data_IF_183033030902
#
_entry.id   IF_183033030902
#
_cell.length_a   1.000
_cell.length_b   1.000
_cell.length_c   1.000
_cell.angle_alpha   90.00
_cell.angle_beta   90.00
_cell.angle_gamma   90.00
#
_symmetry.space_group_name_H-M   'P 1'
#
loop_
_entity.id
_entity.type
_entity.pdbx_description
1 polymer ?
#
# COMPACT_ATOMS: atom_id res chain seq x y z
N UNK A 1 55.32 16.26 42.67
CA UNK A 1 53.47 16.28 43.03
C UNK A 1 53.24 17.47 41.66
N UNK A 2 51.67 16.72 41.62
CA UNK A 2 50.74 17.41 40.64
C UNK A 2 51.19 17.08 39.08
N UNK A 3 50.00 16.10 38.37
CA UNK A 3 48.48 16.48 38.31
C UNK A 3 47.81 15.11 37.59
N UNK A 4 47.63 14.21 38.48
CA UNK A 4 46.55 13.10 37.92
C UNK A 4 44.90 14.03 37.83
N UNK A 5 44.64 14.59 37.00
CA UNK A 5 43.46 14.90 36.59
C UNK A 5 42.90 15.03 34.99
N UNK A 6 43.31 14.39 33.96
CA UNK A 6 43.03 14.14 32.45
C UNK A 6 42.61 12.75 32.41
N UNK A 7 41.80 11.98 32.97
CA UNK A 7 41.26 10.79 32.77
C UNK A 7 39.92 10.67 32.82
N UNK A 8 38.75 11.87 32.56
CA UNK A 8 37.90 11.63 32.83
C UNK A 8 36.93 12.26 31.72
N UNK A 9 37.29 12.36 30.46
CA UNK A 9 36.39 13.29 29.70
C UNK A 9 36.35 12.85 28.47
N UNK A 10 36.98 11.51 28.36
CA UNK A 10 36.72 10.88 27.00
C UNK A 10 36.27 9.55 26.84
N UNK A 11 35.34 9.58 27.49
CA UNK A 11 34.28 8.81 27.98
C UNK A 11 32.68 9.04 27.39
N UNK A 12 32.79 10.09 27.10
CA UNK A 12 31.18 11.19 26.85
C UNK A 12 31.19 10.85 25.67
N UNK A 13 32.15 10.81 24.23
CA UNK A 13 32.03 10.96 22.80
C UNK A 13 31.16 9.57 22.15
N UNK A 14 30.81 8.61 22.88
CA UNK A 14 30.18 7.64 21.86
C UNK A 14 28.38 7.72 21.66
N UNK A 15 27.95 8.54 21.89
CA UNK A 15 26.67 8.65 21.46
C UNK A 15 25.84 9.94 20.52
N UNK A 16 26.96 10.10 19.32
CA UNK A 16 26.69 11.36 19.17
C UNK A 16 26.60 10.40 17.47
N UNK A 17 25.37 10.36 16.74
CA UNK A 17 24.76 11.13 15.34
C UNK A 17 24.36 9.59 14.75
N UNK A 18 24.11 8.61 15.07
CA UNK A 18 22.31 7.96 14.44
C UNK A 18 21.48 8.90 13.62
N UNK A 19 22.65 9.26 12.14
CA UNK A 19 21.63 10.37 11.53
C UNK A 19 20.23 9.15 11.00
N UNK A 20 19.28 9.43 10.97
CA UNK A 20 18.24 8.40 9.96
C UNK A 20 18.57 9.01 8.49
N UNK A 21 19.18 7.95 7.81
CA UNK A 21 18.92 8.15 6.41
C UNK A 21 17.54 8.09 6.46
N UNK A 22 17.85 9.94 5.67
CA UNK A 22 16.13 9.49 4.89
C UNK A 22 16.42 9.23 3.70
N UNK A 23 15.43 8.62 3.67
CA UNK A 23 15.30 7.39 2.33
C UNK A 23 14.38 8.60 1.29
N UNK A 24 15.12 9.63 0.55
CA UNK A 24 14.50 10.04 -0.62
C UNK A 24 13.48 9.07 -0.95
N UNK A 25 12.39 9.99 -0.97
CA UNK A 25 11.15 8.99 -1.26
C UNK A 25 11.18 8.52 -2.91
N UNK A 26 11.64 7.49 -3.26
CA UNK A 26 11.64 7.10 -4.28
C UNK A 26 10.51 7.71 -5.02
N UNK A 27 10.59 7.79 -6.07
CA UNK A 27 9.39 8.04 -7.05
C UNK A 27 8.94 6.65 -7.74
N UNK A 28 8.32 5.83 -7.41
CA UNK A 28 8.39 5.10 -8.66
C UNK A 28 7.58 5.07 -9.71
N UNK A 29 7.40 4.41 -10.86
CA UNK A 29 6.92 4.15 -12.17
C UNK A 29 5.66 3.66 -11.90
N UNK A 30 4.32 3.50 -11.88
CA UNK A 30 3.01 3.19 -12.53
C UNK A 30 3.06 2.21 -13.36
N UNK A 31 2.92 1.11 -13.49
CA UNK A 31 3.01 -0.24 -14.12
C UNK A 31 1.62 0.16 -15.24
N UNK A 32 1.85 -0.29 -16.70
CA UNK A 32 0.60 -1.05 -17.39
C UNK A 32 0.00 -1.83 -16.61
N UNK A 33 -1.23 -2.19 -17.03
CA UNK A 33 -2.05 -3.06 -17.06
C UNK A 33 -1.54 -4.54 -17.45
N UNK A 34 -0.77 -4.31 -18.65
CA UNK A 34 0.20 -5.62 -19.26
C UNK A 34 0.76 -6.20 -18.27
N UNK A 35 2.08 -4.89 -17.93
CA UNK A 35 2.95 -5.49 -16.52
C UNK A 35 2.60 -5.90 -15.40
N UNK A 36 1.54 -5.37 -14.98
CA UNK A 36 1.05 -5.62 -14.11
C UNK A 36 0.98 -7.07 -13.71
N UNK A 37 0.23 -7.40 -15.26
CA UNK A 37 -0.87 -8.97 -15.52
C UNK A 37 0.01 -10.15 -15.54
N UNK A 38 1.45 -9.29 -15.45
CA UNK A 38 2.68 -10.54 -15.78
C UNK A 38 3.31 -11.03 -14.22
N UNK A 39 2.90 -10.05 -13.43
CA UNK A 39 3.66 -10.28 -12.27
C UNK A 39 2.49 -10.74 -10.75
N UNK A 40 1.10 -10.89 -11.06
CA UNK A 40 0.48 -11.25 -10.43
C UNK A 40 -0.35 -12.49 -11.10
N UNK A 41 -0.88 -13.47 -9.56
CA UNK A 41 -1.21 -14.88 -9.53
C UNK A 41 -2.98 -14.72 -10.38
N UNK A 42 -2.78 -15.63 -10.91
CA UNK A 42 -4.32 -15.82 -11.54
C UNK A 42 -5.17 -16.24 -10.90
N UNK A 43 -5.11 -16.81 -9.59
CA UNK A 43 -6.03 -17.20 -8.34
C UNK A 43 -5.15 -16.66 -7.38
N UNK A 44 -6.03 -16.27 -6.23
CA UNK A 44 -5.48 -16.13 -4.87
C UNK A 44 -6.13 -16.62 -3.76
N UNK A 45 -5.73 -16.96 -2.86
CA UNK A 45 -6.13 -17.35 -1.24
C UNK A 45 -6.15 -16.10 -0.06
N UNK A 46 -7.68 -16.22 -0.13
CA UNK A 46 -8.31 -15.04 0.94
C UNK A 46 -9.32 -15.49 2.00
N UNK A 47 -9.25 -15.22 3.56
CA UNK A 47 -10.43 -15.78 4.17
C UNK A 47 -10.89 -17.35 4.46
N UNK A 48 -9.91 -18.51 3.80
CA UNK A 48 -10.00 -19.92 3.88
C UNK A 48 -10.36 -20.60 2.46
N UNK A 49 -10.58 -19.41 1.38
CA UNK A 49 -10.99 -20.10 0.34
C UNK A 49 -9.94 -19.15 -0.69
N UNK A 50 -9.82 -19.99 -1.81
CA UNK A 50 -9.20 -19.59 -2.88
C UNK A 50 -9.93 -19.14 -4.37
N UNK A 51 -9.92 -17.74 -4.57
CA UNK A 51 -10.93 -17.28 -6.08
C UNK A 51 -9.72 -16.64 -7.19
N UNK A 52 -10.33 -16.82 -8.27
CA UNK A 52 -9.83 -16.11 -9.38
C UNK A 52 -10.02 -14.78 -9.59
N UNK A 53 -8.45 -13.94 -9.81
CA UNK A 53 -8.26 -12.75 -9.98
C UNK A 53 -8.55 -11.84 -11.36
N UNK A 54 -9.57 -10.73 -11.52
CA UNK A 54 -9.40 -10.27 -12.50
C UNK A 54 -8.28 -9.35 -13.25
N UNK A 55 -7.22 -10.01 -13.68
CA UNK A 55 -6.20 -9.67 -14.37
C UNK A 55 -6.21 -8.07 -14.97
N UNK A 56 -7.41 -8.30 -15.93
CA UNK A 56 -7.45 -6.88 -16.99
C UNK A 56 -7.95 -5.81 -16.02
N UNK A 57 -7.85 -5.62 -14.45
CA UNK A 57 -8.76 -4.38 -13.55
C UNK A 57 -7.24 -4.60 -12.68
N UNK A 58 -6.07 -4.66 -13.08
CA UNK A 58 -4.68 -4.73 -12.35
C UNK A 58 -4.13 -3.50 -12.38
N UNK A 59 -3.68 -3.23 -11.42
CA UNK A 59 -2.54 -2.10 -11.46
C UNK A 59 -1.19 -2.14 -10.32
N UNK A 60 -0.27 -1.36 -10.77
CA UNK A 60 0.81 -1.40 -10.03
C UNK A 60 1.62 -0.07 -9.64
N UNK A 61 2.43 -0.34 -8.76
CA UNK A 61 3.82 0.81 -8.80
C UNK A 61 5.00 -0.23 -8.94
N UNK A 62 6.45 0.23 -9.59
CA UNK A 62 7.44 -0.67 -9.47
C UNK A 62 8.06 0.85 -8.31
N UNK A 63 8.88 0.51 -7.60
CA UNK A 63 9.53 1.72 -7.14
C UNK A 63 10.95 1.59 -7.54
N UNK A 64 11.76 2.72 -6.96
CA UNK A 64 13.19 2.43 -7.43
C UNK A 64 14.22 1.32 -6.82
N UNK A 65 13.99 1.09 -5.55
CA UNK A 65 14.55 -0.44 -4.77
C UNK A 65 14.21 -1.36 -5.58
N UNK A 66 13.47 -1.60 -6.17
CA UNK A 66 13.02 -2.86 -6.90
C UNK A 66 11.51 -3.46 -6.12
N UNK A 67 11.04 -2.69 -5.69
CA UNK A 67 9.92 -3.56 -4.67
C UNK A 67 8.56 -2.72 -5.24
N UNK A 68 7.69 -3.55 -5.13
CA UNK A 68 6.23 -3.65 -5.96
C UNK A 68 5.12 -3.13 -4.59
N UNK A 69 4.50 -2.65 -5.57
CA UNK A 69 2.67 -2.51 -4.97
C UNK A 69 1.95 -3.32 -5.79
N UNK A 70 1.14 -4.14 -5.97
CA UNK A 70 0.60 -4.42 -6.55
C UNK A 70 -1.11 -4.81 -6.05
N UNK A 71 -2.02 -4.52 -7.44
CA UNK A 71 -3.27 -4.80 -7.03
C UNK A 71 -4.50 -5.13 -8.15
N UNK A 72 -5.11 -6.24 -8.03
CA UNK A 72 -6.17 -6.59 -8.55
C UNK A 72 -7.61 -6.95 -8.08
N UNK A 73 -8.57 -6.79 -8.58
CA UNK A 73 -9.80 -7.31 -8.24
C UNK A 73 -9.91 -9.05 -8.25
N UNK A 74 -11.03 -9.30 -7.09
CA UNK A 74 -11.14 -10.73 -7.48
C UNK A 74 -12.53 -11.25 -7.72
N UNK A 75 -12.98 -12.17 -8.18
CA UNK A 75 -14.22 -12.48 -8.19
C UNK A 75 -14.80 -13.05 -6.63
N UNK A 76 -15.05 -12.41 -5.98
CA UNK A 76 -15.20 -12.52 -4.93
C UNK A 76 -17.17 -13.24 -4.35
N UNK A 77 -17.45 -13.53 -5.77
CA UNK A 77 -18.94 -14.66 -5.12
C UNK A 77 -19.27 -15.22 -4.74
N UNK A 78 -18.09 -15.79 -4.26
CA UNK A 78 -18.22 -17.16 -3.37
C UNK A 78 -17.98 -16.84 -2.01
N UNK A 79 -17.59 -15.61 -1.62
CA UNK A 79 -17.72 -15.12 0.06
C UNK A 79 -18.77 -14.92 0.47
N UNK A 80 -19.09 -15.01 1.77
CA UNK A 80 -20.24 -14.44 2.37
C UNK A 80 -20.49 -13.20 2.36
N UNK A 81 -21.46 -12.15 2.34
CA UNK A 81 -22.03 -11.11 1.96
C UNK A 81 -20.85 -9.88 2.77
N UNK A 82 -21.16 -10.10 4.27
CA UNK A 82 -20.09 -9.64 4.73
C UNK A 82 -18.68 -9.50 4.38
N UNK A 83 -18.01 -10.36 3.92
CA UNK A 83 -16.97 -10.68 3.50
C UNK A 83 -16.47 -9.81 2.10
N UNK A 84 -17.63 -10.21 1.05
CA UNK A 84 -17.66 -9.91 -0.31
C UNK A 84 -17.92 -8.30 -0.16
N UNK A 85 -18.60 -7.74 0.74
CA UNK A 85 -18.59 -6.19 0.39
C UNK A 85 -17.22 -5.07 0.83
N UNK A 86 -16.51 -6.25 1.49
CA UNK A 86 -15.14 -5.52 1.71
C UNK A 86 -13.95 -5.99 0.99
N UNK A 87 -14.15 -7.12 0.67
CA UNK A 87 -13.05 -7.71 -0.26
C UNK A 87 -13.07 -7.65 -1.69
N UNK A 88 -12.84 -6.95 -2.37
CA UNK A 88 -13.05 -6.09 -3.70
C UNK A 88 -11.95 -6.35 -4.21
N UNK A 89 -10.65 -6.32 -3.72
CA UNK A 89 -9.39 -6.66 -4.38
C UNK A 89 -8.52 -7.32 -3.70
N UNK A 90 -7.73 -8.26 -4.18
CA UNK A 90 -6.32 -8.68 -3.65
C UNK A 90 -5.08 -7.13 -3.74
N UNK A 91 -4.58 -7.37 -2.39
CA UNK A 91 -3.59 -5.97 -2.20
C UNK A 91 -2.11 -6.34 -1.96
N UNK A 92 -1.41 -6.58 -2.56
CA UNK A 92 0.19 -7.17 -2.32
C UNK A 92 1.02 -5.68 -2.17
N UNK A 93 1.78 -5.27 -0.94
CA UNK A 93 2.66 -4.47 -1.11
C UNK A 93 4.28 -5.49 -0.23
N UNK A 94 5.09 -4.87 -1.24
CA UNK A 94 6.50 -5.53 -0.62
C UNK A 94 7.50 -4.48 0.15
N UNK A 95 6.77 -3.13 0.53
CA UNK A 95 7.36 -2.75 1.12
C UNK A 95 6.36 -1.74 2.13
N UNK A 96 6.63 -1.24 3.40
CA UNK A 96 6.02 -0.30 4.42
C UNK A 96 4.95 0.84 3.12
N UNK A 97 3.88 1.33 3.70
CA UNK A 97 3.00 2.24 3.43
C UNK A 97 2.66 3.04 3.98
N UNK A 98 1.89 4.21 3.86
CA UNK A 98 1.01 5.13 4.33
C UNK A 98 -0.22 4.91 3.53
N UNK A 99 -1.90 4.20 4.44
CA UNK A 99 -2.76 4.58 3.54
C UNK A 99 -3.30 5.67 3.91
N UNK A 100 -4.20 6.81 3.53
CA UNK A 100 -4.98 7.31 4.17
C UNK A 100 -4.21 7.64 5.18
N UNK A 101 -3.09 8.47 5.82
CA UNK A 101 -2.11 7.92 6.82
C UNK A 101 -1.97 7.53 7.83
N UNK A 102 -2.47 6.53 7.77
CA UNK A 102 -2.31 5.34 8.81
C UNK A 102 -1.06 4.02 8.28
N UNK A 103 -0.45 3.57 9.06
CA UNK A 103 0.65 2.74 8.55
C UNK A 103 0.29 1.29 8.21
N UNK A 104 0.52 1.17 7.30
CA UNK A 104 0.14 -0.73 6.63
C UNK A 104 1.52 -1.46 6.51
N UNK A 105 1.74 -2.82 7.34
CA UNK A 105 3.53 -3.01 6.94
C UNK A 105 3.40 -4.00 5.62
N UNK A 106 4.78 -4.18 5.07
CA UNK A 106 4.81 -4.77 4.38
C UNK A 106 3.94 -6.52 3.94
N UNK A 107 3.23 -6.73 2.86
CA UNK A 107 2.29 -7.91 3.22
C UNK A 107 1.34 -8.48 2.14
N UNK A 108 0.10 -9.12 2.01
CA UNK A 108 -0.10 -9.25 1.49
C UNK A 108 -2.02 -9.09 2.29
N UNK A 109 -2.94 -8.45 1.55
CA UNK A 109 -4.21 -8.38 2.24
C UNK A 109 -5.30 -7.67 1.35
N UNK A 110 -6.74 -7.95 1.87
CA UNK A 110 -7.61 -8.07 0.84
C UNK A 110 -8.63 -6.11 0.72
N UNK A 111 -8.38 -5.97 0.24
CA UNK A 111 -9.18 -4.10 0.35
C UNK A 111 -10.42 -4.23 -0.66
N UNK A 112 -10.82 -3.04 -0.44
CA UNK A 112 -12.14 -2.89 -0.60
C UNK A 112 -12.73 -1.31 -0.63
N UNK A 113 -13.24 -0.36 -1.39
CA UNK A 113 -14.27 0.48 -1.28
C UNK A 113 -15.86 0.36 -0.80
N UNK A 114 -16.13 0.75 0.19
CA UNK A 114 -16.99 0.55 1.27
C UNK A 114 -18.27 1.69 0.83
N UNK A 115 -19.36 1.24 1.40
CA UNK A 115 -20.64 2.41 1.00
C UNK A 115 -20.22 3.45 2.16
N UNK A 116 -20.45 4.84 1.69
CA UNK A 116 -19.95 6.38 2.41
C UNK A 116 -18.75 6.80 2.64
N UNK A 117 -18.17 6.41 1.04
CA UNK A 117 -16.82 7.24 1.25
C UNK A 117 -15.23 6.81 1.63
N UNK A 118 -15.54 5.25 2.04
CA UNK A 118 -14.33 4.66 2.96
C UNK A 118 -13.90 3.54 2.12
N UNK A 119 -12.49 3.47 2.91
CA UNK A 119 -11.58 2.67 2.08
C UNK A 119 -11.38 1.16 3.26
N UNK A 120 -11.20 0.07 2.87
CA UNK A 120 -11.12 -0.88 4.38
C UNK A 120 -9.93 -1.90 3.76
N UNK A 121 -9.14 -2.37 5.02
CA UNK A 121 -8.04 -3.08 4.67
C UNK A 121 -8.09 -4.02 5.64
N UNK A 122 -8.01 -5.14 5.08
CA UNK A 122 -8.05 -6.77 5.82
C UNK A 122 -6.47 -7.16 5.51
N UNK A 123 -6.69 -7.76 7.38
CA UNK A 123 -5.61 -9.42 6.62
C UNK A 123 -6.07 -10.17 5.76
N UNK A 124 -5.25 -11.37 5.65
CA UNK A 124 -5.75 -12.49 4.65
C UNK A 124 -6.42 -13.39 5.47
N UNK A 125 -6.59 -13.02 6.62
CA UNK A 125 -7.61 -13.91 7.24
C UNK A 125 -9.27 -13.18 7.28
N UNK A 126 -9.65 -12.17 7.02
CA UNK A 126 -10.47 -11.38 6.89
C UNK A 126 -10.94 -10.50 8.42
N UNK A 127 -9.45 -10.38 8.83
CA UNK A 127 -9.75 -8.83 9.88
C UNK A 127 -9.58 -7.60 9.45
N UNK A 128 -10.80 -6.99 9.73
CA UNK A 128 -10.57 -5.54 9.53
C UNK A 128 -8.72 -5.14 10.14
N UNK A 129 -8.19 -4.44 9.32
CA UNK A 129 -6.81 -3.89 9.76
C UNK A 129 -7.43 -1.81 10.53
N UNK A 130 -7.29 -1.76 9.44
CA UNK A 130 -7.80 -0.13 8.69
C UNK A 130 -9.02 0.18 8.00
N UNK A 131 -9.45 1.19 8.34
CA UNK A 131 -10.87 1.71 8.09
C UNK A 131 -10.09 3.13 7.11
N UNK A 132 -9.98 3.88 6.39
CA UNK A 132 -10.09 5.46 6.30
C UNK A 132 -10.95 6.34 5.11
N UNK A 133 -11.29 7.36 5.37
CA UNK A 133 -11.56 8.10 3.82
C UNK A 133 -11.36 7.52 2.84
N UNK A 134 -12.38 7.48 2.12
CA UNK A 134 -11.98 7.68 0.33
C UNK A 134 -12.82 9.11 -0.52
N UNK A 135 -11.86 9.29 -1.11
CA UNK A 135 -12.64 10.41 -2.26
C UNK A 135 -13.08 10.00 -3.46
N UNK A 136 -14.55 10.59 -3.50
CA UNK A 136 -14.77 10.68 -4.99
C UNK A 136 -14.45 11.80 -5.81
N UNK A 137 -14.09 11.24 -6.95
CA UNK A 137 -13.44 12.16 -7.81
C UNK A 137 -14.17 12.24 -9.23
N UNK A 138 -15.24 13.21 -9.11
CA UNK A 138 -16.13 13.71 -9.93
C UNK A 138 -15.44 14.70 -11.21
N UNK A 139 -14.30 14.56 -11.04
CA UNK A 139 -13.82 15.29 -12.44
C UNK A 139 -12.81 13.91 -12.93
N UNK A 140 -12.91 13.35 -12.85
CA UNK A 140 -12.54 11.78 -13.65
C UNK A 140 -12.89 11.47 -14.81
N UNK A 141 -12.64 11.46 -16.14
CA UNK A 141 -12.97 11.58 -16.89
C UNK A 141 -12.92 10.45 -17.65
N UNK A 142 -12.37 9.35 -16.80
CA UNK A 142 -12.13 7.57 -17.36
C UNK A 142 -12.20 6.95 -16.27
N UNK A 143 -13.14 6.66 -15.47
CA UNK A 143 -13.23 5.26 -14.55
C UNK A 143 -12.82 4.57 -15.36
N UNK A 144 -11.93 3.70 -14.48
CA UNK A 144 -11.85 2.05 -14.92
C UNK A 144 -12.01 1.26 -13.18
N UNK A 145 -12.70 0.17 -13.81
CA UNK A 145 -12.82 -0.88 -12.65
C UNK A 145 -12.22 -0.81 -11.37
N UNK A 146 -10.89 -0.48 -11.49
CA UNK A 146 -9.38 -0.50 -10.81
C UNK A 146 -8.50 0.23 -11.81
N UNK A 147 -7.93 1.43 -11.03
CA UNK A 147 -6.97 1.79 -11.49
C UNK A 147 -5.75 2.61 -10.39
N UNK A 148 -4.73 2.48 -10.78
CA UNK A 148 -3.65 3.49 -10.05
C UNK A 148 -3.08 4.40 -10.91
N UNK A 149 -3.33 5.99 -10.19
CA UNK A 149 -2.79 7.71 -10.48
C UNK A 149 -1.65 7.98 -10.01
N UNK A 150 -1.25 8.74 -10.44
CA UNK A 150 0.02 9.47 -9.68
C UNK A 150 -0.92 11.07 -8.94
N UNK A 151 -0.74 11.25 -8.12
CA UNK A 151 -0.76 12.73 -7.58
C UNK A 151 0.28 13.82 -7.77
N UNK A 152 -0.24 15.12 -7.36
CA UNK A 152 0.70 15.94 -7.82
C UNK A 152 2.07 15.84 -6.92
N UNK A 153 1.80 15.32 -5.20
CA UNK A 153 3.24 15.32 -4.61
C UNK A 153 3.88 13.69 -5.40
N UNK A 154 5.04 14.05 -5.26
CA UNK A 154 6.19 13.16 -6.19
C UNK A 154 5.68 11.24 -4.61
N UNK A 155 5.75 10.57 -5.30
CA UNK A 155 6.54 9.68 -4.70
C UNK A 155 4.59 8.91 -3.61
N UNK A 156 3.95 9.58 -3.92
CA UNK A 156 2.23 9.42 -3.43
C UNK A 156 1.20 9.08 -5.16
N UNK A 157 0.46 8.04 -4.41
CA UNK A 157 -0.35 7.65 -5.77
C UNK A 157 -1.64 7.55 -4.90
N UNK A 158 -2.81 7.39 -5.75
CA UNK A 158 -3.97 6.99 -5.69
C UNK A 158 -4.52 5.61 -6.15
N UNK A 159 -4.63 4.98 -5.30
CA UNK A 159 -5.51 3.74 -5.80
C UNK A 159 -7.35 3.99 -6.04
N UNK A 160 -7.95 3.64 -7.27
CA UNK A 160 -9.00 3.80 -7.34
C UNK A 160 -9.71 3.11 -7.87
N UNK A 161 -11.05 2.55 -7.37
CA UNK A 161 -11.83 2.05 -7.83
C UNK A 161 -12.89 2.61 -8.60
N UNK A 162 -13.35 3.13 -9.74
CA UNK A 162 -14.57 3.62 -10.56
C UNK A 162 -14.07 5.26 -10.38
N UNK A 163 -14.41 5.64 -9.13
CA UNK A 163 -14.25 7.08 -9.03
C UNK A 163 -13.74 7.54 -7.51
N UNK A 164 -13.70 6.35 -6.83
CA UNK A 164 -13.35 6.26 -5.41
C UNK A 164 -12.35 5.88 -5.34
N UNK A 165 -11.46 7.06 -4.64
CA UNK A 165 -9.98 6.69 -4.68
C UNK A 165 -9.54 6.95 -2.99
N UNK A 166 -8.53 6.13 -2.73
CA UNK A 166 -7.91 6.79 -1.79
C UNK A 166 -6.33 7.10 -2.02
N UNK A 167 -5.71 7.76 -1.48
CA UNK A 167 -3.78 7.92 -1.56
C UNK A 167 -3.37 7.06 -0.41
N UNK A 168 -1.77 6.62 -1.18
CA UNK A 168 -1.02 5.85 -0.53
C UNK A 168 0.34 6.52 -0.87
N UNK A 169 1.03 5.98 -0.33
CA UNK A 169 2.63 6.51 -0.40
C UNK A 169 3.59 5.13 0.28
N UNK A 170 4.70 5.16 0.22
CA UNK A 170 5.30 4.43 0.81
C UNK A 170 5.88 5.27 2.27
N UNK A 171 5.80 4.25 3.55
CA UNK A 171 5.99 4.60 4.77
C UNK A 171 7.85 5.05 5.34
N UNK A 172 7.91 5.88 5.65
CA UNK A 172 8.97 6.41 6.22
C UNK A 172 9.87 5.56 7.01
#
# INVERSE_FOLDING_TARGET
MRRRTVLFVLLAALFASVLPLSAQSSSGTILSVMETTKLLPDAVFFAGQSASTQLRNSGGVHYADNLYTLVTLVDNSGYSSGVKEKYQAYFITEAPLSIGGHPLPAGIYGVGFLTGNRFNVMDVGAHDLLTTPSTHDDQMKRPRPLLILPTAAPGTYRLCSGRDCVEFKRAK
#
